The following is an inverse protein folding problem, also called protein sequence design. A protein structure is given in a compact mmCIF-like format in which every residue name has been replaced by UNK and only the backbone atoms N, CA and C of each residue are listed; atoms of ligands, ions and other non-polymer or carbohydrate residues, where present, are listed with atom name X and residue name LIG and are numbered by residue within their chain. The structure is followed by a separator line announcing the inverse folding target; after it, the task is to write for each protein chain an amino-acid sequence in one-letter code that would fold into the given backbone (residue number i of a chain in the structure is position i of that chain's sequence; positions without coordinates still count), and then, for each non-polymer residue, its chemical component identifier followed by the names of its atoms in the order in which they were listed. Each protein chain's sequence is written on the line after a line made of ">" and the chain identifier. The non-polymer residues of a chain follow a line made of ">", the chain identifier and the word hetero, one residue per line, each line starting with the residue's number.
data_IF_725021246513
#
_entry.id   IF_725021246513
#
_cell.length_a   1.000
_cell.length_b   1.000
_cell.length_c   1.000
_cell.angle_alpha   90.00
_cell.angle_beta   90.00
_cell.angle_gamma   90.00
#
_symmetry.space_group_name_H-M   'P 1'
#
loop_
_entity.id
_entity.type
_entity.pdbx_description
1 polymer ?
#
# COMPACT_ATOMS: atom_id res chain seq x y z
N UNK A 1 9.39 0.57 6.05
CA UNK A 1 8.81 1.92 7.20
C UNK A 1 8.80 3.04 7.06
N UNK A 2 7.63 4.09 7.45
CA UNK A 2 7.62 5.60 7.63
C UNK A 2 8.87 6.23 8.19
N UNK A 3 9.12 7.31 7.53
CA UNK A 3 10.40 7.92 7.93
C UNK A 3 9.76 9.44 8.38
N UNK A 4 8.27 10.14 8.01
CA UNK A 4 7.57 11.09 9.10
C UNK A 4 6.96 10.48 10.17
N UNK A 5 6.63 11.76 10.65
CA UNK A 5 5.48 11.63 11.52
C UNK A 5 3.84 11.78 11.21
N UNK A 6 3.26 10.77 11.32
CA UNK A 6 1.88 10.82 10.70
C UNK A 6 1.34 10.32 12.23
N UNK A 7 -0.18 10.28 11.55
CA UNK A 7 -1.91 10.22 12.54
C UNK A 7 -2.40 9.35 11.63
N UNK A 8 -3.27 8.25 12.02
CA UNK A 8 -3.93 7.77 11.39
C UNK A 8 -5.58 8.61 11.70
N UNK A 9 -6.34 8.48 10.91
CA UNK A 9 -7.91 9.25 11.20
C UNK A 9 -8.70 8.33 9.79
N UNK A 10 -10.07 8.63 9.86
CA UNK A 10 -11.37 8.13 9.05
C UNK A 10 -10.87 9.26 7.99
N UNK A 11 -11.03 8.76 7.00
CA UNK A 11 -10.52 9.45 5.26
C UNK A 11 -12.02 9.50 4.65
N UNK A 12 -11.62 10.46 4.43
CA UNK A 12 -13.32 10.99 2.78
C UNK A 12 -12.83 10.30 1.73
N UNK A 13 -11.44 9.63 1.59
CA UNK A 13 -11.43 8.90 0.18
C UNK A 13 -11.66 7.37 0.62
N UNK A 14 -11.44 6.28 1.57
CA UNK A 14 -11.56 4.82 1.92
C UNK A 14 -11.66 4.91 3.36
N UNK A 15 -12.23 4.27 4.59
CA UNK A 15 -12.04 3.80 5.61
C UNK A 15 -11.01 4.50 6.81
N UNK A 16 -9.83 3.92 6.75
CA UNK A 16 -8.70 4.71 7.06
C UNK A 16 -8.29 5.49 6.83
N UNK A 17 -7.30 6.49 6.65
CA UNK A 17 -6.46 7.45 6.34
C UNK A 17 -4.73 7.51 6.82
N UNK A 18 -3.65 7.92 5.98
CA UNK A 18 -2.40 8.19 6.68
C UNK A 18 -2.64 9.55 6.54
N UNK A 19 -2.14 10.77 7.86
CA UNK A 19 -2.08 11.77 7.69
C UNK A 19 -0.95 12.38 7.69
N UNK A 20 -0.15 13.42 7.31
CA UNK A 20 0.97 14.04 7.73
C UNK A 20 0.89 14.74 8.96
N UNK A 21 1.98 14.26 10.14
CA UNK A 21 1.57 15.55 11.32
C UNK A 21 3.15 15.88 11.77
N UNK A 22 3.02 16.35 10.67
CA UNK A 22 4.21 17.64 10.22
C UNK A 22 4.35 18.01 8.77
N UNK A 23 4.79 19.86 8.32
CA UNK A 23 4.83 19.60 7.14
C UNK A 23 5.65 18.66 6.32
N UNK A 24 5.77 18.26 5.16
CA UNK A 24 6.46 17.52 3.90
C UNK A 24 7.26 18.32 3.18
N UNK A 25 7.94 18.57 2.72
CA UNK A 25 8.38 18.99 1.97
C UNK A 25 8.42 18.18 0.25
N UNK A 26 8.20 18.85 -0.61
CA UNK A 26 8.54 18.11 -2.38
C UNK A 26 9.59 17.61 -2.46
N UNK A 27 9.39 16.05 -2.41
CA UNK A 27 11.38 15.18 -2.47
C UNK A 27 11.18 14.26 -1.49
N UNK A 28 10.73 15.03 -0.19
CA UNK A 28 10.96 13.79 0.78
C UNK A 28 10.61 12.38 0.45
N UNK A 29 11.35 11.42 1.43
CA UNK A 29 11.11 10.17 1.22
C UNK A 29 10.38 10.06 2.43
N UNK A 30 8.44 9.44 2.55
CA UNK A 30 7.82 9.31 3.17
C UNK A 30 7.80 7.79 3.82
N UNK A 31 8.21 6.88 3.08
CA UNK A 31 8.05 5.62 3.55
C UNK A 31 8.76 4.83 2.41
N UNK A 32 9.55 3.99 2.99
CA UNK A 32 11.01 2.65 2.27
C UNK A 32 10.69 1.14 2.54
N UNK A 33 10.55 0.20 1.80
CA UNK A 33 10.83 -1.16 2.34
C UNK A 33 11.68 -1.34 3.15
N UNK A 34 11.71 -1.65 4.54
CA UNK A 34 12.38 -2.36 5.14
C UNK A 34 12.70 -3.81 5.49
N UNK A 35 13.92 -4.26 4.81
CA UNK A 35 14.07 -5.59 5.51
C UNK A 35 13.86 -6.25 6.84
N UNK A 36 13.07 -7.48 7.14
CA UNK A 36 13.16 -7.62 8.85
C UNK A 36 11.95 -7.16 9.53
N UNK A 37 11.64 -5.94 9.09
CA UNK A 37 10.37 -4.89 9.57
C UNK A 37 9.14 -5.33 8.99
N UNK A 38 9.00 -4.96 6.94
CA UNK A 38 8.73 -4.88 6.40
C UNK A 38 8.45 -6.29 5.94
N UNK A 39 7.59 -7.13 5.35
CA UNK A 39 6.94 -8.40 5.14
C UNK A 39 7.03 -9.02 4.03
N UNK A 40 7.13 -10.14 3.20
CA UNK A 40 6.97 -9.96 1.98
C UNK A 40 6.72 -11.58 1.83
N UNK A 41 5.50 -12.31 1.07
CA UNK A 41 5.19 -13.88 1.34
C UNK A 41 4.83 -13.96 -0.65
N UNK A 42 5.15 -15.58 -0.37
CA UNK A 42 4.61 -15.95 -1.42
C UNK A 42 3.05 -16.40 -1.58
N UNK A 43 2.61 -16.64 -2.65
CA UNK A 43 1.05 -16.67 -3.03
C UNK A 43 1.46 -18.26 -1.85
N UNK A 44 1.71 -19.07 -1.89
CA UNK A 44 2.13 -20.64 -1.00
C UNK A 44 1.59 -20.07 0.54
N UNK A 45 2.30 -19.20 1.01
CA UNK A 45 2.38 -19.03 2.26
C UNK A 45 0.95 -18.16 2.42
N UNK A 46 0.50 -17.25 1.84
CA UNK A 46 -0.83 -16.75 2.08
C UNK A 46 -1.78 -17.49 1.72
N UNK A 47 -2.08 -18.27 1.07
CA UNK A 47 -2.82 -19.62 0.61
C UNK A 47 -3.29 -20.36 2.26
N UNK A 48 -2.15 -20.73 2.93
CA UNK A 48 -1.59 -21.22 4.31
C UNK A 48 -1.92 -20.67 4.98
N UNK A 49 -1.96 -19.35 5.09
CA UNK A 49 -2.61 -18.52 6.52
C UNK A 49 -3.94 -18.88 6.98
N UNK A 50 -4.41 -19.07 7.77
CA UNK A 50 -5.87 -19.11 8.16
C UNK A 50 -6.61 -17.56 7.72
N UNK A 51 -8.06 -17.89 7.52
CA UNK A 51 -8.83 -17.26 6.72
C UNK A 51 -9.15 -15.85 7.34
N UNK A 52 -9.10 -15.24 8.48
CA UNK A 52 -8.85 -13.88 8.96
C UNK A 52 -8.02 -13.26 8.52
N UNK A 53 -6.67 -13.80 8.30
CA UNK A 53 -5.24 -13.52 8.18
C UNK A 53 -5.11 -13.20 6.83
N UNK A 54 -5.94 -14.04 5.78
CA UNK A 54 -5.79 -13.90 4.46
C UNK A 54 -6.28 -12.67 3.84
N UNK A 55 -7.53 -12.50 4.74
CA UNK A 55 -8.35 -11.24 4.46
C UNK A 55 -8.30 -10.39 4.96
N UNK A 56 -7.08 -10.04 5.94
CA UNK A 56 -6.36 -8.87 6.61
C UNK A 56 -5.07 -8.72 6.01
N UNK A 57 -4.74 -9.79 4.79
CA UNK A 57 -3.40 -9.78 3.82
C UNK A 57 -4.29 -8.57 2.29
N UNK A 58 -4.99 -9.54 2.44
CA UNK A 58 -5.34 -8.91 1.09
C UNK A 58 -5.79 -7.30 0.96
N UNK A 59 -6.68 -6.92 2.16
CA UNK A 59 -6.72 -5.17 2.61
C UNK A 59 -5.78 -4.64 2.54
N UNK A 60 -4.53 -5.29 2.69
CA UNK A 60 -3.47 -4.30 3.06
C UNK A 60 -1.93 -4.25 2.73
N UNK A 61 -2.06 -5.65 1.61
CA UNK A 61 -0.86 -5.87 0.72
C UNK A 61 -0.88 -5.77 -0.53
N UNK A 62 -0.17 -5.90 -1.14
CA UNK A 62 0.12 -5.32 -2.79
C UNK A 62 0.84 -6.43 -3.36
N UNK A 63 1.12 -6.65 -4.78
CA UNK A 63 1.41 -7.91 -5.70
C UNK A 63 2.65 -6.55 -5.93
N UNK A 64 3.74 -6.77 -5.67
CA UNK A 64 4.95 -6.07 -6.56
C UNK A 64 5.31 -6.32 -7.69
N UNK A 65 5.48 -5.38 -8.28
CA UNK A 65 6.11 -5.64 -9.72
C UNK A 65 7.36 -6.45 -10.11
N UNK A 66 7.94 -5.80 -9.25
CA UNK A 66 9.59 -5.84 -8.99
C UNK A 66 9.89 -7.47 -8.83
N UNK A 67 9.23 -8.35 -7.66
CA UNK A 67 9.38 -9.01 -7.19
C UNK A 67 8.56 -9.98 -7.48
N UNK A 68 7.69 -9.89 -8.06
CA UNK A 68 6.29 -10.62 -8.10
C UNK A 68 5.74 -11.19 -6.37
N UNK A 69 6.33 -10.97 -5.18
CA UNK A 69 5.56 -11.27 -3.95
C UNK A 69 4.84 -10.53 -3.65
N UNK A 70 4.31 -10.80 -2.58
CA UNK A 70 3.10 -10.13 -1.71
C UNK A 70 3.42 -8.86 -0.89
N UNK A 71 3.74 -8.09 -0.90
CA UNK A 71 4.71 -6.88 -0.01
C UNK A 71 3.15 -6.79 0.95
N UNK A 72 4.08 -6.50 2.25
CA UNK A 72 3.29 -5.89 3.92
C UNK A 72 3.80 -5.48 4.06
N UNK A 73 3.31 -3.75 4.38
CA UNK A 73 4.16 -2.83 5.23
C UNK A 73 3.37 -2.82 6.90
N UNK A 74 4.76 -2.82 8.28
CA UNK A 74 4.71 -3.87 9.14
C UNK A 74 3.60 -2.18 9.80
N UNK A 75 4.28 -0.81 9.36
CA UNK A 75 3.84 -0.03 10.31
C UNK A 75 2.45 0.98 9.58
N UNK A 76 2.32 1.84 10.01
CA UNK A 76 1.07 2.77 9.07
C UNK A 76 1.11 3.27 8.20
N UNK A 77 2.06 2.68 7.47
CA UNK A 77 2.61 2.93 5.78
C UNK A 77 1.41 1.92 4.79
N UNK A 78 0.84 0.81 5.90
CA UNK A 78 -0.29 0.13 4.98
C UNK A 78 -1.85 0.99 4.72
N UNK A 79 -1.73 2.13 5.64
CA UNK A 79 -3.04 3.22 5.00
C UNK A 79 -2.96 4.16 4.04
N UNK A 80 -1.75 4.09 3.44
CA UNK A 80 -2.26 5.06 2.25
C UNK A 80 -3.09 4.44 1.56
N UNK A 81 -3.65 5.42 1.34
CA UNK A 81 -5.05 5.50 0.11
C UNK A 81 -4.68 5.83 -0.99
N UNK A 82 -5.64 5.01 -2.12
CA UNK A 82 -4.91 5.71 -3.85
C UNK A 82 -6.21 6.90 -3.86
N UNK A 83 -5.06 7.73 -4.83
CA UNK A 83 -5.52 8.33 -5.55
C UNK A 83 -5.20 8.58 -7.23
N UNK A 84 -5.94 9.61 -7.73
CA UNK A 84 -5.86 9.69 -9.00
C UNK A 84 -4.80 10.92 -9.14
N UNK A 85 -4.96 11.72 -8.19
CA UNK A 85 -4.32 13.31 -7.94
C UNK A 85 -3.10 13.00 -6.67
N UNK A 86 -2.62 12.09 -6.60
CA UNK A 86 -1.89 11.89 -5.33
C UNK A 86 -0.70 13.07 -5.04
N UNK A 87 -0.34 13.24 -3.92
CA UNK A 87 0.56 14.38 -3.32
C UNK A 87 1.79 13.56 -2.74
N UNK A 88 1.82 12.17 -3.26
CA UNK A 88 2.69 10.89 -3.00
C UNK A 88 3.09 10.31 -4.05
N UNK A 89 4.58 9.25 -4.33
CA UNK A 89 4.23 8.40 -5.42
C UNK A 89 5.51 7.21 -4.50
N UNK A 90 4.61 6.05 -4.65
CA UNK A 90 5.79 5.14 -4.72
C UNK A 90 6.09 4.19 -6.05
N UNK A 91 7.86 4.59 -6.22
CA UNK A 91 8.56 4.01 -7.26
C UNK A 91 9.65 2.94 -7.03
N UNK A 92 9.80 2.35 -7.91
CA UNK A 92 11.18 1.56 -7.90
C UNK A 92 12.24 1.80 -8.28
N UNK A 93 13.44 2.23 -7.48
CA UNK A 93 14.70 2.80 -7.77
C UNK A 93 15.51 1.99 -7.91
N UNK A 94 17.00 2.05 -8.49
CA UNK A 94 18.03 1.18 -8.28
C UNK A 94 18.69 1.12 -7.07
N UNK A 95 19.17 0.15 -6.67
CA UNK A 95 19.79 -0.45 -5.42
C UNK A 95 18.96 -0.91 -4.36
N UNK A 96 17.31 -0.49 -4.13
CA UNK A 96 16.66 -0.60 -3.37
C UNK A 96 15.58 -1.90 -3.93
N UNK A 97 15.17 -2.54 -2.57
CA UNK A 97 14.89 -4.03 -2.74
C UNK A 97 13.14 -4.09 -3.39
N UNK A 98 12.52 -3.26 -2.90
CA UNK A 98 11.09 -3.19 -3.18
C UNK A 98 11.01 -1.25 -3.11
N UNK A 99 9.97 -0.56 -3.09
CA UNK A 99 9.09 0.75 -3.96
C UNK A 99 10.05 1.72 -2.74
N UNK A 100 10.13 2.83 -2.65
CA UNK A 100 10.06 4.07 -1.95
C UNK A 100 9.10 5.36 -2.47
N UNK A 101 8.45 5.36 -1.23
CA UNK A 101 7.56 6.59 -1.67
C UNK A 101 7.85 7.67 -1.20
N UNK A 102 7.45 8.79 -1.91
CA UNK A 102 7.94 10.02 -2.43
C UNK A 102 7.08 11.20 -2.46
N UNK A 103 7.32 12.30 -1.47
CA UNK A 103 6.25 13.59 -2.03
C UNK A 103 6.71 13.98 -3.23
N UNK A 104 5.36 14.03 -3.48
CA UNK A 104 5.55 15.15 -5.46
C UNK A 104 5.33 16.33 -4.96
N UNK A 105 4.36 17.12 -3.81
CA UNK A 105 3.73 17.77 -4.00
C UNK A 105 4.48 18.22 -2.10
N UNK A 106 4.16 19.56 -1.88
CA UNK A 106 4.40 20.02 -0.37
C UNK A 106 3.21 19.56 0.29
N UNK A 107 3.20 18.61 1.33
CA UNK A 107 1.85 18.45 2.15
C UNK A 107 2.23 19.28 3.05
N UNK A 108 0.89 19.30 3.71
CA UNK A 108 0.69 20.19 4.87
C UNK A 108 0.78 19.58 6.00
N UNK A 109 0.42 20.01 7.32
CA UNK A 109 0.30 19.14 8.71
C UNK A 109 -1.08 19.23 8.43
N UNK A 110 -1.34 17.75 8.17
CA UNK A 110 -3.20 17.62 8.76
C UNK A 110 -3.43 16.92 7.65
N UNK A 111 -2.92 17.34 6.24
CA UNK A 111 -3.34 16.78 4.94
C UNK A 111 -3.23 14.89 4.48
N UNK A 112 -4.47 14.47 4.46
CA UNK A 112 -4.09 12.50 3.99
C UNK A 112 -2.98 13.23 2.53
N UNK A 113 -2.08 11.83 3.30
CA UNK A 113 -1.18 11.18 2.43
C UNK A 113 -1.49 10.03 1.13
N UNK A 114 -1.65 10.50 0.26
CA UNK A 114 -2.14 9.38 -0.97
C UNK A 114 -0.97 8.93 -2.03
N UNK A 115 -1.39 8.22 -2.42
CA UNK A 115 -0.40 7.18 -3.68
C UNK A 115 -0.85 6.93 -4.73
N UNK A 116 -0.84 6.29 -6.05
CA UNK A 116 -0.96 6.27 -6.97
C UNK A 116 -0.66 4.82 -7.16
N UNK A 117 -1.29 3.52 -6.70
CA UNK A 117 -1.45 2.36 -6.51
C UNK A 117 -0.54 1.50 -8.00
N UNK A 118 -0.83 2.53 -9.25
CA UNK A 118 -1.19 1.67 -10.48
C UNK A 118 0.50 2.14 -10.60
N UNK A 119 1.32 2.93 -10.13
CA UNK A 119 2.62 3.04 -10.44
C UNK A 119 3.87 1.42 -9.96
N UNK A 120 3.01 0.78 -8.55
CA UNK A 120 4.09 0.16 -8.21
C UNK A 120 3.65 -1.60 -8.09
N UNK A 121 2.24 -1.45 -8.37
CA UNK A 121 1.58 -2.76 -8.53
C UNK A 121 1.91 -3.51 -10.08
N UNK A 122 1.99 -4.95 -9.51
CA UNK A 122 1.65 -5.37 -10.77
C UNK A 122 0.24 -5.72 -11.45
N UNK A 123 0.87 -5.51 -12.48
CA UNK A 123 -0.48 -5.44 -13.40
C UNK A 123 -1.32 -7.00 -13.14
N UNK A 124 -2.85 -6.75 -13.20
CA UNK A 124 -3.50 -8.27 -12.70
C UNK A 124 -3.17 -9.24 -13.98
N UNK A 125 -2.81 -10.05 -13.13
CA UNK A 125 -2.32 -11.28 -13.80
C UNK A 125 -3.48 -12.85 -13.16
N UNK A 126 -3.57 -13.30 -14.39
CA UNK A 126 -4.43 -14.78 -13.69
C UNK A 126 -3.94 -15.04 -12.27
N UNK A 127 -2.55 -14.82 -12.06
CA UNK A 127 -2.26 -15.89 -10.69
C UNK A 127 -2.06 -14.73 -9.32
N UNK A 128 -3.41 -14.02 -9.24
CA UNK A 128 -2.93 -12.79 -8.31
C UNK A 128 -3.90 -13.79 -7.53
N UNK A 129 -3.08 -13.78 -6.25
CA UNK A 129 -3.85 -14.54 -5.33
C UNK A 129 -4.63 -13.55 -4.35
N UNK A 130 -4.66 -11.90 -3.85
CA UNK A 130 -5.38 -11.17 -3.76
C UNK A 130 -7.05 -11.22 -4.67
N UNK A 131 -6.51 -11.63 -5.99
CA UNK A 131 -8.10 -11.58 -6.42
C UNK A 131 -8.55 -13.10 -6.11
N UNK A 132 -7.84 -14.36 -5.79
CA UNK A 132 -8.86 -15.24 -5.43
C UNK A 132 -9.48 -15.32 -3.77
N UNK A 133 -8.61 -14.42 -2.81
CA UNK A 133 -8.95 -13.71 -1.79
C UNK A 133 -10.73 -13.45 -2.01
N UNK A 134 -10.45 -12.19 -3.05
CA UNK A 134 -11.51 -11.57 -2.94
C UNK A 134 -12.61 -12.22 -3.50
N UNK A 135 -12.28 -13.21 -4.39
CA UNK A 135 -13.80 -14.02 -4.97
C UNK A 135 -13.89 -15.22 -3.77
N UNK A 136 -13.19 -15.79 -3.18
CA UNK A 136 -13.30 -16.48 -1.95
C UNK A 136 -14.10 -16.18 -0.35
N UNK A 137 -13.82 -14.98 -0.52
CA UNK A 137 -14.58 -14.47 0.95
C UNK A 137 -15.76 -13.45 0.34
N UNK A 138 -15.89 -12.75 -1.03
CA UNK A 138 -16.74 -11.77 -1.43
C UNK A 138 -16.47 -10.61 -1.03
N UNK A 139 -15.57 -10.02 -1.08
CA UNK A 139 -14.87 -8.85 -1.08
C UNK A 139 -14.67 -7.83 -2.26
N UNK A 140 -14.81 -7.94 -3.23
CA UNK A 140 -15.24 -7.80 -4.48
C UNK A 140 -15.34 -5.82 -3.94
N UNK A 141 -16.86 -5.82 -3.28
CA UNK A 141 -17.62 -4.40 -3.10
C UNK A 141 -17.28 -3.62 -1.79
N UNK A 142 -16.72 -4.14 -0.83
CA UNK A 142 -16.47 -3.76 0.72
C UNK A 142 -15.40 -2.83 0.66
N UNK A 143 -13.73 -3.29 -0.18
CA UNK A 143 -12.75 -2.88 0.62
C UNK A 143 -11.23 -2.58 -0.49
N UNK A 144 -11.96 -2.58 -2.32
CA UNK A 144 -10.98 -1.72 -3.00
C UNK A 144 -11.01 -0.97 -3.97
N UNK A 145 -11.60 0.47 -4.03
CA UNK A 145 -10.95 1.74 -5.07
C UNK A 145 -10.83 1.10 -6.30
N UNK A 146 -10.03 0.11 -6.55
CA UNK A 146 -9.51 -0.41 -7.31
C UNK A 146 -9.74 -1.29 -8.28
N UNK A 147 -11.02 -2.08 -7.89
CA UNK A 147 -11.81 -2.80 -8.29
C UNK A 147 -13.15 -1.81 -9.08
N UNK A 148 -13.72 -0.34 -8.42
CA UNK A 148 -14.21 -0.33 -9.36
C UNK A 148 -13.67 0.54 -10.35
N UNK A 149 -13.91 -0.04 -11.64
CA UNK A 149 -13.90 0.64 -12.91
C UNK A 149 -15.05 0.93 -13.21
#
# INVERSE_FOLDING_TARGET
>A
MLLIKTKIKQSEIHGLGLFADQMVPKGTIIWKFTPAFDQKFTKEQILGFPDLLQVYIYKYSWKSAKSKLYCFSSDNGKYFNHSNHPNALSEYKDGEEEVITTAILDIQMGEEITDNYSSFEADSDSDNVLEEIAVKFNLADELDPRLKK
#
